data_IF_339064195995
#
_entry.id   IF_339064195995
#
_cell.length_a   1.000
_cell.length_b   1.000
_cell.length_c   1.000
_cell.angle_alpha   90.00
_cell.angle_beta   90.00
_cell.angle_gamma   90.00
#
_symmetry.space_group_name_H-M   'P 1'
#
loop_
_entity.id
_entity.type
_entity.pdbx_description
1 polymer ?
#
# COMPACT_ATOMS: atom_id res chain seq x y z
N UNK A 1 0.57 17.24 14.91
CA UNK A 1 1.31 17.30 13.65
C UNK A 1 1.91 18.96 13.24
N UNK A 2 1.15 20.00 13.49
CA UNK A 2 0.93 21.61 13.28
C UNK A 2 1.58 21.81 14.20
N UNK A 3 2.55 20.82 15.47
CA UNK A 3 3.45 21.95 16.08
C UNK A 3 4.94 20.97 15.58
N UNK A 4 5.07 20.51 14.93
CA UNK A 4 6.43 19.95 14.69
C UNK A 4 7.30 21.42 14.03
N UNK A 5 6.62 21.67 12.70
CA UNK A 5 7.10 22.51 12.14
C UNK A 5 8.03 24.10 12.97
N UNK A 6 6.93 24.60 14.19
CA UNK A 6 7.75 25.38 15.18
C UNK A 6 8.79 25.04 15.99
N UNK A 7 9.56 24.12 15.67
CA UNK A 7 10.48 23.67 16.42
C UNK A 7 12.21 23.27 15.48
N UNK A 8 11.68 23.53 14.25
CA UNK A 8 12.35 23.16 13.06
C UNK A 8 12.82 24.97 12.63
N UNK A 9 14.00 25.08 13.08
CA UNK A 9 14.49 26.81 12.29
C UNK A 9 14.15 26.94 10.93
N UNK A 10 14.59 25.29 9.97
CA UNK A 10 14.94 25.42 8.73
C UNK A 10 13.31 24.99 8.32
N UNK A 11 12.42 24.78 8.62
CA UNK A 11 10.99 24.51 8.16
C UNK A 11 10.65 25.53 7.91
N UNK A 12 10.41 24.86 5.82
CA UNK A 12 9.40 26.17 5.04
C UNK A 12 8.48 26.25 5.31
N UNK A 13 8.01 27.73 6.43
CA UNK A 13 6.27 27.48 6.67
C UNK A 13 4.85 27.45 5.80
N UNK A 14 5.61 27.64 4.77
CA UNK A 14 4.44 27.76 3.78
C UNK A 14 4.28 26.61 3.01
N UNK A 15 5.30 25.15 3.16
CA UNK A 15 4.65 24.11 2.90
C UNK A 15 3.78 23.35 4.24
N UNK A 16 3.73 24.20 5.66
CA UNK A 16 2.71 23.66 6.39
C UNK A 16 1.48 24.08 6.01
N UNK A 17 0.87 22.78 6.43
CA UNK A 17 -0.98 22.87 5.77
C UNK A 17 -1.47 23.61 7.05
N UNK A 18 -2.33 24.51 7.26
CA UNK A 18 -3.16 25.32 7.98
C UNK A 18 -4.36 24.11 8.52
N UNK A 19 -4.70 24.31 9.41
CA UNK A 19 -5.95 23.82 10.34
C UNK A 19 -7.00 23.54 9.14
N UNK A 20 -7.88 24.60 8.42
CA UNK A 20 -8.44 24.80 7.30
C UNK A 20 -7.89 23.58 6.51
N UNK A 21 -7.08 23.93 5.74
CA UNK A 21 -6.52 22.76 4.72
C UNK A 21 -6.78 20.99 5.15
N UNK A 22 -6.73 21.11 6.35
CA UNK A 22 -6.12 19.44 7.67
C UNK A 22 -8.19 19.21 7.44
N UNK A 23 -8.96 20.03 7.54
CA UNK A 23 -10.08 20.19 8.03
C UNK A 23 -10.64 19.87 6.14
N UNK A 24 -10.89 20.59 5.60
CA UNK A 24 -10.79 20.46 4.30
C UNK A 24 -10.62 18.79 3.48
N UNK A 25 -9.31 18.44 3.79
CA UNK A 25 -8.65 17.28 3.28
C UNK A 25 -8.97 16.20 3.89
N UNK A 26 -10.12 15.84 5.13
CA UNK A 26 -10.48 15.38 6.37
C UNK A 26 -11.78 14.68 5.05
N UNK A 27 -12.92 16.50 4.88
CA UNK A 27 -14.02 16.45 4.63
C UNK A 27 -14.05 15.63 3.58
N UNK A 28 -12.86 16.05 2.66
CA UNK A 28 -13.03 16.04 1.16
C UNK A 28 -12.88 14.27 0.85
N UNK A 29 -12.03 13.74 1.98
CA UNK A 29 -11.71 12.07 1.67
C UNK A 29 -12.68 11.33 2.00
N UNK A 30 -13.46 11.96 3.47
CA UNK A 30 -14.61 11.23 3.43
C UNK A 30 -15.73 11.10 2.86
N UNK A 31 -16.19 12.73 2.20
CA UNK A 31 -17.63 12.71 1.00
C UNK A 31 -16.44 11.80 0.14
N UNK A 32 -15.47 11.70 -0.69
CA UNK A 32 -15.19 10.93 -1.78
C UNK A 32 -15.67 9.51 -1.06
N UNK A 33 -15.21 8.96 0.02
CA UNK A 33 -15.69 7.32 0.53
C UNK A 33 -16.80 7.03 0.44
N UNK A 34 -17.70 8.07 0.69
CA UNK A 34 -19.06 7.48 1.05
C UNK A 34 -19.52 7.62 -0.10
N UNK A 35 -19.31 8.29 -1.20
CA UNK A 35 -19.89 8.76 -2.39
C UNK A 35 -19.72 7.77 -3.44
N UNK A 36 -18.70 7.03 -3.16
CA UNK A 36 -18.11 5.54 -4.22
C UNK A 36 -18.87 4.24 -3.71
N UNK A 37 -18.64 3.24 -4.53
CA UNK A 37 -19.11 2.34 -4.73
C UNK A 37 -18.12 1.00 -4.00
N UNK A 38 -18.89 0.03 -3.51
CA UNK A 38 -17.78 -1.33 -2.79
C UNK A 38 -17.01 -1.68 -3.63
N UNK A 39 -17.25 -1.65 -4.89
CA UNK A 39 -16.41 -2.21 -6.13
C UNK A 39 -16.86 -1.47 -7.28
N UNK A 40 -15.49 -1.06 -7.92
CA UNK A 40 -15.71 -0.69 -9.46
C UNK A 40 -14.98 -1.11 -10.52
N UNK A 41 -15.01 -0.76 -11.56
CA UNK A 41 -14.41 -1.27 -13.05
C UNK A 41 -12.87 -1.07 -13.04
N UNK A 42 -12.22 -2.03 -13.39
CA UNK A 42 -10.81 -1.92 -13.99
C UNK A 42 -10.85 -1.65 -15.96
N UNK A 43 -9.35 -1.41 -16.10
CA UNK A 43 -8.83 -0.73 -17.02
C UNK A 43 -8.63 -2.45 -17.83
N UNK A 44 -8.06 -2.56 -19.00
CA UNK A 44 -7.32 -4.06 -19.32
C UNK A 44 -6.37 -4.42 -18.74
N UNK A 45 -5.73 -3.27 -18.23
CA UNK A 45 -4.50 -3.23 -17.34
C UNK A 45 -4.40 -3.24 -15.69
N UNK A 46 -6.07 -3.45 -15.30
CA UNK A 46 -6.35 -3.99 -14.10
C UNK A 46 -6.03 -2.42 -13.21
N UNK A 47 -5.63 -1.52 -13.68
CA UNK A 47 -6.09 -0.25 -13.18
C UNK A 47 -7.43 0.57 -12.87
N UNK A 48 -7.74 1.02 -11.93
CA UNK A 48 -8.73 1.29 -11.76
C UNK A 48 -9.83 2.57 -12.73
N UNK A 49 -10.60 2.29 -13.24
CA UNK A 49 -11.61 3.47 -13.96
C UNK A 49 -11.89 4.57 -13.14
N UNK A 50 -12.41 4.23 -11.98
CA UNK A 50 -12.80 5.20 -10.55
C UNK A 50 -12.31 4.05 -9.20
N UNK A 51 -11.90 5.12 -8.19
CA UNK A 51 -11.69 4.48 -6.81
C UNK A 51 -12.90 3.88 -6.85
N UNK A 52 -12.75 2.28 -5.82
CA UNK A 52 -13.97 2.58 -4.87
C UNK A 52 -13.27 2.66 -3.36
N UNK A 53 -14.00 2.20 -2.37
CA UNK A 53 -13.94 2.43 -1.22
C UNK A 53 -12.68 2.11 -0.58
N UNK A 54 -12.44 0.98 -1.01
CA UNK A 54 -11.13 -0.04 -0.84
C UNK A 54 -9.72 0.34 -1.31
N UNK A 55 -9.67 1.43 -2.61
CA UNK A 55 -8.96 1.92 -3.02
C UNK A 55 -9.00 3.56 -1.92
N UNK A 56 -9.95 4.34 -1.88
CA UNK A 56 -9.77 5.32 -1.23
C UNK A 56 -9.30 5.18 0.72
N UNK A 57 -9.84 4.08 1.34
CA UNK A 57 -9.22 3.82 2.16
C UNK A 57 -8.01 3.14 2.49
N UNK A 58 -7.10 2.42 1.36
CA UNK A 58 -5.68 1.87 1.14
C UNK A 58 -5.09 3.26 0.73
N UNK A 59 -5.19 4.27 0.40
CA UNK A 59 -4.71 5.13 0.28
C UNK A 59 -4.37 6.07 1.38
N UNK A 60 -5.21 6.23 2.27
CA UNK A 60 -5.57 6.42 3.51
C UNK A 60 -4.75 6.12 4.43
N UNK A 61 -4.55 4.56 4.27
CA UNK A 61 -3.31 3.84 5.09
C UNK A 61 -2.29 3.73 4.53
N UNK A 62 -1.97 3.93 3.17
CA UNK A 62 0.00 4.43 3.21
C UNK A 62 0.12 5.97 3.58
N UNK A 63 -0.52 7.00 3.29
CA UNK A 63 -0.48 8.55 3.73
C UNK A 63 -0.32 7.93 5.61
N UNK A 64 -1.26 7.52 6.05
CA UNK A 64 -0.96 7.58 7.51
C UNK A 64 0.04 6.84 8.26
N UNK A 65 0.16 6.01 7.55
CA UNK A 65 1.37 4.28 7.76
C UNK A 65 2.94 5.20 6.63
N UNK A 66 2.83 6.56 6.75
CA UNK A 66 4.37 6.84 6.05
C UNK A 66 5.24 6.16 6.73
N UNK A 67 6.49 5.72 6.30
CA UNK A 67 7.54 4.88 6.89
C UNK A 67 7.22 3.57 7.43
N UNK A 68 5.84 3.06 7.54
CA UNK A 68 5.60 1.64 8.10
C UNK A 68 5.65 0.52 6.33
N UNK A 69 6.73 0.78 6.19
CA UNK A 69 6.52 -0.20 4.82
C UNK A 69 5.85 -2.08 4.99
N UNK A 70 6.78 -2.07 6.03
CA UNK A 70 6.13 -3.37 6.76
C UNK A 70 4.22 -3.90 6.86
N UNK A 71 3.75 -2.76 6.81
CA UNK A 71 2.53 -2.97 7.20
C UNK A 71 1.58 -2.28 6.02
N UNK A 72 2.52 -1.20 4.97
CA UNK A 72 1.89 -1.23 3.55
C UNK A 72 2.05 -2.73 3.02
N UNK A 73 2.92 -3.40 3.14
CA UNK A 73 3.49 -4.87 2.47
C UNK A 73 2.39 -6.07 2.70
N UNK A 74 1.94 -5.71 3.98
CA UNK A 74 1.47 -6.83 4.36
C UNK A 74 -0.29 -6.28 4.12
N UNK A 75 -0.68 -4.92 3.91
CA UNK A 75 -2.04 -4.53 3.19
C UNK A 75 -2.30 -4.74 2.15
N UNK A 76 -1.24 -5.05 1.14
CA UNK A 76 -1.16 -5.32 -0.31
C UNK A 76 -1.44 -6.69 -0.27
N UNK A 77 -0.89 -7.73 0.96
CA UNK A 77 -1.18 -8.80 0.07
C UNK A 77 -2.28 -9.61 0.67
N UNK A 78 -2.80 -8.72 1.67
CA UNK A 78 -3.94 -9.28 2.55
C UNK A 78 -5.09 -8.85 1.47
N UNK A 79 -5.17 -7.61 0.66
CA UNK A 79 -6.53 -6.69 0.38
C UNK A 79 -6.31 -7.13 -1.29
N UNK A 80 -5.20 -6.79 -1.73
CA UNK A 80 -4.66 -6.41 -3.30
C UNK A 80 -5.30 -4.88 -3.58
N UNK A 81 -5.30 -4.25 -2.36
CA UNK A 81 -5.29 -2.75 -2.60
C UNK A 81 -3.91 -1.53 -1.90
N UNK A 82 -4.41 -0.43 -1.97
CA UNK A 82 -4.56 0.07 -3.30
C UNK A 82 -4.50 -0.25 -4.94
N UNK A 83 -6.14 -0.21 -5.69
CA UNK A 83 -5.30 -0.87 -6.97
C UNK A 83 -5.03 0.39 -7.94
N UNK A 84 -4.51 1.64 -6.81
CA UNK A 84 -3.89 2.40 -7.60
C UNK A 84 -2.60 2.70 -7.54
N UNK A 85 -2.24 1.68 -6.84
CA UNK A 85 -0.41 1.94 -6.62
C UNK A 85 0.13 2.11 -8.10
N UNK A 86 1.29 2.50 -7.74
CA UNK A 86 2.31 2.57 -9.06
C UNK A 86 2.56 0.95 -9.60
N UNK A 87 2.41 1.40 -10.97
CA UNK A 87 2.72 0.14 -11.83
C UNK A 87 4.06 -0.47 -11.90
N UNK A 88 4.41 -1.50 -12.19
CA UNK A 88 6.01 -1.84 -12.62
C UNK A 88 6.56 -1.54 -13.94
N UNK A 89 7.41 -0.73 -14.59
CA UNK A 89 7.75 -0.61 -15.36
C UNK A 89 8.18 -1.59 -16.26
N UNK A 90 8.51 -2.88 -15.83
CA UNK A 90 8.87 -4.36 -16.63
C UNK A 90 7.38 -4.82 -17.09
N UNK A 91 7.58 -4.76 -18.30
CA UNK A 91 6.38 -5.41 -19.13
C UNK A 91 5.65 -6.74 -18.44
N UNK A 92 6.30 -7.41 -17.94
CA UNK A 92 6.13 -8.94 -17.48
C UNK A 92 6.52 -9.03 -15.95
N UNK A 93 6.69 -8.04 -14.49
CA UNK A 93 7.41 -7.80 -13.84
C UNK A 93 7.28 -9.28 -12.45
N UNK A 94 5.74 -10.29 -13.16
CA UNK A 94 5.45 -11.21 -12.57
C UNK A 94 4.42 -10.82 -11.05
N UNK A 95 3.97 -11.51 -10.45
CA UNK A 95 3.11 -11.11 -9.08
C UNK A 95 3.44 -10.39 -8.24
N UNK A 96 3.41 -9.61 -7.50
CA UNK A 96 3.42 -8.80 -6.04
C UNK A 96 4.52 -9.95 -5.28
N UNK A 97 5.33 -9.82 -4.68
CA UNK A 97 5.66 -10.77 -3.34
C UNK A 97 4.86 -10.63 -2.43
N UNK A 98 4.38 -11.96 -2.19
CA UNK A 98 3.76 -12.57 -1.17
C UNK A 98 4.64 -13.16 0.08
N UNK A 99 5.81 -13.31 -0.04
CA UNK A 99 6.70 -13.72 1.19
C UNK A 99 8.36 -13.55 0.58
N UNK A 100 8.88 -13.53 1.68
CA UNK A 100 10.55 -12.86 1.49
C UNK A 100 11.01 -14.39 1.49
N UNK A 101 12.04 -14.91 1.09
CA UNK A 101 13.04 -16.06 0.88
C UNK A 101 13.81 -16.07 2.48
N UNK A 102 14.12 -17.07 3.15
CA UNK A 102 15.12 -17.41 4.29
C UNK A 102 16.34 -16.99 3.60
N UNK A 103 17.20 -16.08 4.83
CA UNK A 103 18.56 -15.98 4.55
C UNK A 103 19.41 -17.39 3.88
N UNK A 104 20.59 -17.18 2.78
CA UNK A 104 21.12 -18.18 2.24
C UNK A 104 22.37 -19.16 3.51
N UNK A 105 22.59 -17.89 4.64
CA UNK A 105 23.23 -18.83 5.70
C UNK A 105 22.42 -19.65 6.19
N UNK A 106 20.65 -19.58 6.99
CA UNK A 106 19.90 -20.38 7.56
C UNK A 106 19.71 -21.60 6.95
N UNK A 107 19.57 -21.57 5.51
CA UNK A 107 19.13 -22.77 4.75
C UNK A 107 20.88 -23.71 4.83
N UNK A 108 21.79 -22.89 4.24
CA UNK A 108 22.97 -24.07 4.34
C UNK A 108 23.28 -24.57 6.08
N UNK A 109 23.15 -23.51 7.01
CA UNK A 109 23.55 -24.19 8.61
C UNK A 109 22.71 -25.42 8.99
N UNK A 110 21.54 -25.00 8.63
CA UNK A 110 20.48 -25.96 9.20
C UNK A 110 19.51 -26.93 7.79
N UNK A 111 19.49 -28.24 7.72
CA UNK A 111 19.38 -28.91 6.78
C UNK A 111 17.69 -29.23 7.31
N UNK A 112 17.13 -28.82 8.16
CA UNK A 112 15.71 -28.76 8.68
C UNK A 112 14.68 -28.05 7.92
N UNK A 113 15.48 -26.76 7.63
CA UNK A 113 14.96 -25.55 6.46
C UNK A 113 14.65 -25.84 5.35
N UNK A 114 13.40 -25.88 4.89
CA UNK A 114 13.24 -25.89 3.39
C UNK A 114 13.11 -24.91 3.02
N UNK A 115 13.95 -24.35 2.02
CA UNK A 115 14.13 -23.05 1.45
C UNK A 115 12.54 -22.66 0.30
N UNK A 116 11.92 -21.81 0.36
CA UNK A 116 11.04 -21.45 -0.47
C UNK A 116 11.53 -21.27 -2.06
N UNK A 117 11.18 -21.89 -2.75
CA UNK A 117 10.99 -21.91 -4.52
C UNK A 117 10.62 -20.22 -5.41
N UNK A 118 10.14 -19.33 -4.64
CA UNK A 118 9.89 -18.07 -4.96
C UNK A 118 9.22 -17.40 -3.90
N UNK A 119 9.06 -16.66 -4.29
CA UNK A 119 8.27 -15.44 -3.66
C UNK A 119 6.89 -15.19 -3.61
N UNK A 120 6.12 -16.20 -4.05
CA UNK A 120 4.42 -16.17 -4.38
C UNK A 120 4.13 -17.33 -3.57
N UNK A 121 4.79 -17.70 -2.61
CA UNK A 121 4.22 -18.53 -1.74
C UNK A 121 3.77 -17.18 -0.31
N UNK A 122 2.11 -18.12 -0.38
CA UNK A 122 1.12 -17.21 0.60
C UNK A 122 2.03 -17.82 2.17
N UNK A 123 1.89 -16.81 2.93
CA UNK A 123 1.78 -16.80 4.48
C UNK A 123 0.38 -17.33 4.96
N UNK A 124 0.01 -17.89 6.22
CA UNK A 124 -1.25 -18.09 6.91
C UNK A 124 -2.58 -17.09 7.02
N UNK A 125 -1.77 -16.25 6.86
CA UNK A 125 -2.87 -14.78 7.30
C UNK A 125 -3.17 -14.56 5.69
N UNK A 126 -2.33 -14.41 4.24
CA UNK A 126 -2.95 -14.19 3.44
C UNK A 126 -3.57 -14.93 2.66
N UNK A 127 -4.70 -13.87 2.01
CA UNK A 127 -6.15 -14.30 1.60
C UNK A 127 -6.09 -14.48 0.14
N UNK A 128 -5.10 -14.82 -0.52
CA UNK A 128 -4.91 -15.02 -1.28
C UNK A 128 -5.22 -14.13 -3.00
N UNK A 129 -5.40 -12.54 -2.55
CA UNK A 129 -6.24 -11.39 -3.23
C UNK A 129 -4.97 -11.55 -4.10
N UNK A 130 -5.33 -10.50 -5.32
CA UNK A 130 -4.44 -10.45 -6.33
C UNK A 130 -4.50 -9.21 -6.46
N UNK A 131 -3.51 -7.74 -6.91
CA UNK A 131 -3.46 -6.75 -6.93
C UNK A 131 -4.36 -6.90 -8.76
N UNK A 132 -4.83 -6.09 -9.08
CA UNK A 132 -5.43 -6.53 -10.70
C UNK A 132 -4.07 -5.35 -11.39
N UNK A 133 -3.58 -4.48 -10.78
CA UNK A 133 -2.53 -3.78 -11.95
C UNK A 133 -1.27 -4.06 -11.52
N UNK A 134 -0.73 -5.52 -11.28
CA UNK A 134 0.15 -6.04 -10.94
C UNK A 134 0.58 -7.35 -11.67
#
# INVERSE_FOLDING_TARGET
VMSFGSKDSKTDIDLVPSAIEIEQYVITVIDEFNATSLSTAVDGLGFPVTKDKMDILGEQYFIAMFGGAADGFNFIRRTGYPRTLSRSVESNPGLFPRSLLYPSNENVSNKNILQKSDLSTKVFWDSGVINPAN
#
